data_IF_649870312127
#
_entry.id   IF_649870312127
#
_cell.length_a   1.000
_cell.length_b   1.000
_cell.length_c   1.000
_cell.angle_alpha   90.00
_cell.angle_beta   90.00
_cell.angle_gamma   90.00
#
_symmetry.space_group_name_H-M   'P 1'
#
loop_
_entity.id
_entity.type
_entity.pdbx_description
1 polymer ?
#
# COMPACT_ATOMS: atom_id res chain seq x y z
N UNK A 1 23.00 -21.40 -24.03
CA UNK A 1 23.05 -21.11 -22.95
C UNK A 1 21.36 -19.92 -22.67
N UNK A 2 20.41 -20.60 -22.43
CA UNK A 2 19.45 -20.00 -21.84
C UNK A 2 19.08 -19.02 -20.71
N UNK A 3 19.04 -18.06 -20.55
CA UNK A 3 19.13 -16.94 -19.26
C UNK A 3 18.36 -17.31 -18.22
N UNK A 4 19.29 -17.36 -16.91
CA UNK A 4 18.81 -17.79 -15.50
C UNK A 4 18.14 -16.83 -14.84
N UNK A 5 17.37 -16.13 -15.44
CA UNK A 5 17.20 -14.46 -15.23
C UNK A 5 15.32 -14.62 -15.15
N UNK A 6 14.85 -15.84 -15.12
CA UNK A 6 13.50 -15.55 -15.25
C UNK A 6 12.91 -16.71 -14.05
N UNK A 7 13.56 -17.10 -12.91
CA UNK A 7 13.93 -18.00 -12.04
C UNK A 7 13.48 -17.07 -10.05
N UNK A 8 13.48 -15.72 -10.24
CA UNK A 8 12.94 -14.96 -9.05
C UNK A 8 11.73 -14.42 -9.62
N UNK A 9 10.77 -14.98 -9.62
CA UNK A 9 9.26 -14.82 -9.19
C UNK A 9 9.55 -15.51 -7.44
N UNK A 10 10.32 -14.32 -6.61
CA UNK A 10 10.57 -15.01 -5.45
C UNK A 10 8.63 -15.23 -4.77
N UNK A 11 8.70 -16.80 -4.73
CA UNK A 11 8.03 -17.39 -3.78
C UNK A 11 7.54 -16.47 -2.24
N UNK A 12 6.75 -15.09 -2.87
CA UNK A 12 6.81 -14.75 -1.99
C UNK A 12 5.14 -14.93 -0.97
N UNK A 13 4.86 -16.61 -0.76
CA UNK A 13 4.24 -17.13 0.19
C UNK A 13 4.12 -16.77 1.46
N UNK A 14 4.90 -15.68 1.91
CA UNK A 14 4.97 -14.76 2.86
C UNK A 14 3.05 -14.73 3.28
N UNK A 15 2.93 -15.52 4.33
CA UNK A 15 2.11 -15.64 4.91
C UNK A 15 1.71 -14.16 5.81
N UNK A 16 1.09 -12.92 5.17
CA UNK A 16 0.81 -11.85 5.62
C UNK A 16 0.31 -12.17 6.65
N UNK A 17 0.39 -11.26 8.09
CA UNK A 17 -0.23 -11.38 8.73
C UNK A 17 -1.79 -10.16 8.35
N UNK A 18 -2.73 -10.41 9.10
CA UNK A 18 -3.54 -9.30 9.11
C UNK A 18 -4.66 -8.87 9.72
N UNK A 19 -4.87 -7.54 10.45
CA UNK A 19 -5.47 -7.81 11.51
C UNK A 19 -6.62 -6.37 10.91
N UNK A 20 -7.68 -6.54 11.72
CA UNK A 20 -8.64 -5.46 12.04
C UNK A 20 -8.91 -4.67 13.36
N UNK A 21 -8.74 -3.40 12.98
CA UNK A 21 -8.61 -1.98 13.77
C UNK A 21 -9.52 -1.35 14.34
N UNK A 22 -10.34 -1.18 15.49
CA UNK A 22 -11.40 0.29 15.77
C UNK A 22 -10.68 1.27 15.23
N UNK A 23 -9.43 1.32 15.90
CA UNK A 23 -8.96 3.15 15.89
C UNK A 23 -7.87 3.35 14.86
N UNK A 24 -8.09 3.46 13.34
CA UNK A 24 -8.01 3.10 12.23
C UNK A 24 -7.10 4.95 12.34
N UNK A 25 -6.28 5.44 12.74
CA UNK A 25 -5.57 6.76 12.87
C UNK A 25 -4.53 6.68 12.84
N UNK A 26 -3.75 6.69 13.64
CA UNK A 26 -2.58 6.82 14.00
C UNK A 26 -1.52 5.40 13.84
N UNK A 27 -0.47 5.69 13.01
CA UNK A 27 0.68 5.03 12.40
C UNK A 27 1.17 3.84 13.79
N UNK A 28 1.06 2.42 14.07
CA UNK A 28 1.62 1.55 15.20
C UNK A 28 2.95 1.90 15.01
N UNK A 29 3.65 2.09 16.07
CA UNK A 29 5.00 2.14 16.83
C UNK A 29 5.51 3.58 15.10
N UNK A 30 4.69 4.64 15.56
CA UNK A 30 4.83 5.48 14.45
C UNK A 30 6.26 6.25 14.96
N UNK A 31 7.03 6.41 15.97
CA UNK A 31 8.51 6.76 16.41
C UNK A 31 9.35 5.74 14.92
N UNK A 32 9.02 4.61 14.52
CA UNK A 32 9.76 3.94 13.92
C UNK A 32 9.83 4.35 12.16
N UNK A 33 9.16 5.07 11.87
CA UNK A 33 8.78 6.19 10.86
C UNK A 33 9.07 7.60 10.72
N UNK A 34 8.84 8.36 11.86
CA UNK A 34 9.67 9.11 11.64
C UNK A 34 10.75 9.74 11.30
N UNK A 35 10.74 10.77 10.43
CA UNK A 35 12.26 11.21 9.73
C UNK A 35 11.91 12.95 10.39
N UNK A 36 13.17 13.64 9.85
CA UNK A 36 13.34 15.12 9.65
C UNK A 36 13.21 15.58 8.43
N UNK A 37 12.83 16.74 7.79
CA UNK A 37 13.02 16.84 6.58
C UNK A 37 13.58 17.87 6.27
N UNK A 38 14.44 16.71 5.19
CA UNK A 38 15.69 17.37 4.48
C UNK A 38 15.90 16.82 3.42
N UNK A 39 16.63 17.18 2.35
CA UNK A 39 17.00 17.44 0.98
C UNK A 39 17.00 15.79 0.85
N UNK A 40 17.50 14.86 1.59
CA UNK A 40 17.85 13.53 1.21
C UNK A 40 16.70 13.10 1.68
N UNK A 41 16.03 13.00 2.38
CA UNK A 41 14.57 12.43 3.23
C UNK A 41 13.11 12.59 1.93
N UNK A 42 13.66 13.85 1.40
CA UNK A 42 12.57 14.41 0.23
C UNK A 42 12.83 13.77 -1.38
N UNK A 43 14.50 13.11 -1.25
CA UNK A 43 14.67 12.67 -2.66
C UNK A 43 14.30 10.83 -2.49
N UNK A 44 14.45 10.65 -1.03
CA UNK A 44 13.89 9.00 -0.89
C UNK A 44 12.24 8.80 -0.92
N UNK A 45 11.43 10.37 -0.55
CA UNK A 45 10.19 10.25 -0.91
C UNK A 45 9.66 10.31 -2.37
N UNK A 46 10.15 11.19 -3.21
CA UNK A 46 10.24 10.64 -4.58
C UNK A 46 10.52 9.31 -4.76
N UNK A 47 11.74 8.98 -4.88
CA UNK A 47 11.79 7.60 -5.21
C UNK A 47 10.71 6.55 -5.29
N UNK A 48 10.25 6.56 -3.61
CA UNK A 48 9.18 5.77 -3.36
C UNK A 48 8.14 5.97 -4.09
N UNK A 49 7.35 7.36 -4.41
CA UNK A 49 6.35 7.90 -5.22
C UNK A 49 6.64 7.25 -6.54
N UNK A 50 7.76 7.28 -7.38
CA UNK A 50 8.04 6.67 -8.70
C UNK A 50 8.10 5.26 -8.94
N UNK A 51 8.78 4.82 -7.72
CA UNK A 51 8.51 2.70 -7.78
C UNK A 51 6.97 2.41 -7.60
N UNK A 52 5.66 3.41 -7.01
CA UNK A 52 4.58 3.17 -6.77
C UNK A 52 3.95 3.36 -7.89
N UNK A 53 4.56 4.63 -8.70
CA UNK A 53 3.59 4.69 -10.07
C UNK A 53 3.97 4.23 -10.74
N UNK A 54 5.44 3.60 -11.39
CA UNK A 54 5.39 2.72 -11.97
C UNK A 54 4.73 1.35 -11.80
N UNK A 55 4.91 0.56 -10.57
CA UNK A 55 4.24 -0.94 -10.65
C UNK A 55 2.62 -0.23 -10.24
N UNK A 56 1.76 0.64 -9.98
CA UNK A 56 0.37 0.51 -9.72
C UNK A 56 -0.30 1.39 -11.06
N UNK A 57 0.84 2.67 -11.13
CA UNK A 57 0.23 3.06 -12.39
C UNK A 57 0.37 2.76 -13.60
N UNK A 58 1.54 2.50 -13.36
CA UNK A 58 2.31 1.66 -14.65
C UNK A 58 1.30 0.32 -15.89
N UNK A 59 0.27 -0.01 -14.96
CA UNK A 59 -0.21 -0.81 -15.79
C UNK A 59 -0.64 -2.09 -15.54
N UNK A 60 -0.80 -2.61 -14.41
CA UNK A 60 -0.58 -3.84 -13.51
C UNK A 60 -1.96 -3.96 -12.76
N UNK A 61 -2.38 -2.86 -12.27
CA UNK A 61 -3.65 -2.71 -11.33
C UNK A 61 -4.15 -1.50 -11.49
N UNK A 62 -3.87 -0.45 -12.07
CA UNK A 62 -4.95 0.78 -12.11
C UNK A 62 -4.20 1.81 -13.01
N UNK A 63 -5.12 3.09 -13.10
CA UNK A 63 -3.92 3.82 -13.71
C UNK A 63 -3.88 5.81 -13.23
N UNK A 64 -3.01 6.06 -13.51
CA UNK A 64 -2.56 7.48 -12.62
C UNK A 64 -3.89 8.19 -12.05
N UNK A 65 -4.73 8.08 -13.35
CA UNK A 65 -6.29 8.99 -12.29
C UNK A 65 -6.72 8.59 -11.47
N UNK A 66 -6.71 7.52 -11.15
CA UNK A 66 -7.41 6.88 -10.37
C UNK A 66 -7.02 6.56 -8.72
N UNK A 67 -5.68 7.32 -8.54
CA UNK A 67 -5.59 7.50 -7.47
C UNK A 67 -4.67 9.16 -7.14
N UNK A 68 -4.71 9.14 -6.17
CA UNK A 68 -3.85 11.21 -5.35
C UNK A 68 -2.97 10.44 -4.27
N UNK A 69 -1.51 10.71 -4.62
CA UNK A 69 -0.41 11.42 -3.36
C UNK A 69 -0.39 12.55 -2.78
N UNK A 70 -1.13 12.90 -1.66
CA UNK A 70 -1.04 14.01 -0.95
C UNK A 70 0.26 14.43 -0.77
N UNK A 71 1.19 15.31 -0.69
CA UNK A 71 2.00 15.96 -0.32
C UNK A 71 2.26 16.09 1.49
N UNK A 72 1.93 15.00 1.84
CA UNK A 72 1.61 14.56 3.34
C UNK A 72 3.01 14.34 4.31
N UNK A 73 4.43 13.93 3.55
CA UNK A 73 5.17 12.83 3.87
C UNK A 73 6.13 13.94 5.13
N UNK A 74 5.64 14.98 5.82
CA UNK A 74 5.97 15.74 6.60
C UNK A 74 6.26 15.18 7.83
N UNK A 75 7.55 14.64 8.07
CA UNK A 75 8.19 14.07 9.37
C UNK A 75 7.97 12.36 9.61
N UNK A 76 7.37 11.46 8.58
CA UNK A 76 6.89 10.25 8.53
C UNK A 76 7.54 10.19 6.99
N UNK A 77 8.25 8.22 7.54
CA UNK A 77 8.41 7.78 5.97
C UNK A 77 7.81 6.44 5.81
N UNK A 78 6.56 7.18 5.02
CA UNK A 78 5.58 6.67 4.35
C UNK A 78 4.86 7.60 3.21
N UNK A 79 3.90 6.29 2.16
CA UNK A 79 2.83 6.84 1.41
C UNK A 79 1.78 6.92 2.19
N UNK A 80 1.05 8.24 1.94
CA UNK A 80 -0.36 8.07 1.71
C UNK A 80 -0.76 8.39 0.59
N UNK A 81 -2.05 7.93 0.55
CA UNK A 81 -2.55 6.95 -0.93
C UNK A 81 -4.19 7.29 -0.96
N UNK A 82 -4.54 8.01 -1.90
CA UNK A 82 -6.34 7.91 -2.00
C UNK A 82 -6.38 7.00 -3.16
N UNK A 83 -7.33 6.22 -3.14
CA UNK A 83 -7.92 5.53 -3.76
C UNK A 83 -9.59 5.48 -4.76
N UNK A 84 -9.50 6.15 -5.69
CA UNK A 84 -10.63 6.33 -6.36
C UNK A 84 -11.48 5.43 -7.26
N UNK A 85 -10.79 4.46 -7.30
CA UNK A 85 -11.44 3.47 -8.68
C UNK A 85 -11.33 1.83 -7.90
N UNK A 86 -12.30 1.43 -8.02
CA UNK A 86 -12.71 -0.37 -7.65
C UNK A 86 -11.42 -1.01 -8.33
N UNK A 87 -10.95 -0.62 -8.88
CA UNK A 87 -9.71 -1.80 -9.78
C UNK A 87 -8.72 -1.77 -9.12
N UNK A 88 -8.40 -1.21 -8.27
CA UNK A 88 -7.33 -1.86 -7.02
C UNK A 88 -7.83 -3.04 -6.05
N UNK A 89 -8.92 -2.97 -5.64
CA UNK A 89 -9.58 -3.69 -4.90
C UNK A 89 -9.58 -5.31 -5.22
N UNK A 90 -8.32 -5.76 -5.57
CA UNK A 90 -7.91 -6.80 -6.58
C UNK A 90 -7.01 -7.47 -5.71
N UNK A 91 -6.42 -8.81 -5.47
CA UNK A 91 -6.19 -9.59 -4.12
C UNK A 91 -4.38 -9.70 -4.80
N UNK A 92 -4.60 -8.92 -6.06
CA UNK A 92 -2.71 -8.94 -6.27
C UNK A 92 -2.33 -7.48 -5.75
N UNK A 93 -3.15 -6.67 -5.54
CA UNK A 93 -2.61 -5.19 -4.85
C UNK A 93 -2.05 -4.97 -3.80
N UNK A 94 -2.17 -5.56 -2.58
CA UNK A 94 -1.43 -5.62 -1.46
C UNK A 94 -0.53 -6.89 -1.75
N UNK A 95 0.08 -7.51 -2.26
CA UNK A 95 1.43 -7.86 -2.93
C UNK A 95 2.05 -7.00 -3.56
N UNK A 96 1.57 -5.93 -4.74
CA UNK A 96 2.47 -5.24 -5.50
C UNK A 96 3.02 -4.51 -4.37
N UNK A 97 2.25 -3.74 -3.15
CA UNK A 97 2.21 -2.61 -2.02
C UNK A 97 3.73 -2.94 -1.62
N UNK A 98 3.56 -4.33 -0.75
CA UNK A 98 4.93 -5.19 -0.28
C UNK A 98 6.20 -5.22 -0.51
N UNK A 99 5.87 -5.46 -2.51
CA UNK A 99 7.18 -5.76 -3.00
C UNK A 99 7.83 -3.83 -3.04
N UNK A 100 6.84 -3.04 -3.36
CA UNK A 100 7.51 -1.52 -3.62
C UNK A 100 8.17 -1.45 -1.79
N UNK A 101 7.11 -1.52 -0.74
CA UNK A 101 7.83 -1.34 0.41
C UNK A 101 9.05 -1.78 1.07
N UNK A 102 9.62 -3.62 0.36
CA UNK A 102 10.06 -4.71 0.70
C UNK A 102 11.82 -4.03 0.23
N UNK A 103 11.67 -3.69 -0.66
CA UNK A 103 12.46 -3.22 -1.85
C UNK A 103 13.39 -1.62 -1.09
N UNK A 104 12.74 -0.94 0.18
CA UNK A 104 13.22 -0.29 0.35
C UNK A 104 14.61 -0.07 1.53
N UNK A 105 15.35 0.58 1.64
CA UNK A 105 16.35 0.11 2.35
C UNK A 105 16.18 0.51 4.00
N UNK A 106 15.21 1.40 4.33
CA UNK A 106 14.71 2.04 5.51
C UNK A 106 13.13 1.79 5.60
N UNK A 107 13.14 1.61 7.26
CA UNK A 107 11.40 1.08 7.44
C UNK A 107 10.40 2.38 7.26
N UNK A 108 9.69 1.82 6.08
CA UNK A 108 8.51 2.25 5.42
C UNK A 108 7.06 1.60 5.45
N UNK A 109 5.85 2.14 5.42
CA UNK A 109 5.00 2.22 5.34
C UNK A 109 3.86 2.64 4.11
N UNK A 110 2.82 1.68 3.64
CA UNK A 110 1.67 2.96 2.94
C UNK A 110 0.40 2.93 3.44
N UNK A 111 -0.52 4.04 3.69
CA UNK A 111 -1.72 4.29 4.09
C UNK A 111 -2.73 4.31 2.99
N UNK A 112 -3.78 3.55 2.91
CA UNK A 112 -4.78 3.73 1.91
C UNK A 112 -5.97 4.57 2.91
N UNK A 113 -6.90 5.39 1.91
CA UNK A 113 -7.97 6.13 1.71
C UNK A 113 -8.85 5.21 0.81
N UNK A 114 -9.98 4.34 0.57
CA UNK A 114 -10.34 4.17 0.16
C UNK A 114 -11.84 4.42 -0.49
N UNK A 115 -11.87 4.45 -1.42
CA UNK A 115 -12.97 5.57 -2.32
C UNK A 115 -13.70 4.08 -3.49
N UNK A 116 -15.47 4.42 -3.16
CA UNK A 116 -16.14 4.15 -4.75
C UNK A 116 -16.80 5.59 -5.30
N UNK A 117 -17.23 5.57 -6.59
CA UNK A 117 -17.71 6.51 -7.29
C UNK A 117 -16.75 7.86 -7.05
N UNK A 118 -15.75 8.11 -6.63
CA UNK A 118 -14.43 9.20 -6.26
C UNK A 118 -14.93 10.35 -5.19
N UNK A 119 -16.05 9.18 -4.17
CA UNK A 119 -16.59 10.19 -2.86
C UNK A 119 -16.84 9.91 -1.84
N UNK A 120 -17.25 8.17 -2.30
CA UNK A 120 -17.82 7.68 -1.06
C UNK A 120 -16.34 6.77 -0.56
N UNK A 121 -16.02 7.14 0.75
CA UNK A 121 -14.92 6.12 1.38
C UNK A 121 -15.82 5.27 1.74
N UNK A 122 -15.16 4.10 1.50
CA UNK A 122 -15.61 2.62 1.72
C UNK A 122 -14.80 1.71 2.70
N UNK A 123 -13.32 2.28 3.20
CA UNK A 123 -12.52 1.69 4.06
C UNK A 123 -10.98 2.19 3.97
N UNK A 124 -10.07 2.16 5.25
CA UNK A 124 -8.85 2.29 5.23
C UNK A 124 -8.14 1.20 5.61
N UNK A 125 -6.91 1.10 4.70
CA UNK A 125 -5.71 0.36 5.37
C UNK A 125 -4.44 0.40 5.62
N UNK A 126 -3.74 -0.13 5.79
CA UNK A 126 -1.83 0.28 6.10
C UNK A 126 -1.29 -1.48 6.25
N UNK A 127 -0.57 -0.98 5.01
CA UNK A 127 0.50 -1.94 4.66
C UNK A 127 1.67 -1.58 5.32
N UNK A 128 2.27 -2.74 5.82
CA UNK A 128 3.67 -2.66 6.40
C UNK A 128 4.55 -3.86 5.51
N UNK A 129 5.86 -4.06 5.82
CA UNK A 129 6.76 -5.10 4.92
C UNK A 129 5.85 -6.63 5.50
N UNK A 130 5.39 -7.05 6.73
CA UNK A 130 5.10 -7.66 7.78
C UNK A 130 3.69 -8.07 7.82
N UNK A 131 2.78 -7.03 7.55
CA UNK A 131 1.59 -6.73 8.09
C UNK A 131 0.76 -5.98 7.12
N UNK A 132 -0.57 -6.65 7.37
CA UNK A 132 -1.56 -4.93 6.54
C UNK A 132 -2.29 -5.05 8.19
N UNK A 133 -2.97 -3.81 8.42
CA UNK A 133 -4.19 -3.58 9.47
C UNK A 133 -5.53 -2.66 8.82
N UNK A 134 -6.62 -3.42 8.56
CA UNK A 134 -7.67 -2.78 8.30
C UNK A 134 -8.50 -2.02 9.13
N UNK A 135 -9.15 -1.08 9.02
CA UNK A 135 -10.30 -0.40 9.58
C UNK A 135 -11.61 -1.37 9.42
N UNK A 136 -12.42 -1.30 10.76
CA UNK A 136 -13.82 -1.71 10.44
C UNK A 136 -14.58 -1.34 9.44
N UNK A 137 -14.28 -0.62 9.00
CA UNK A 137 -15.09 0.48 7.45
C UNK A 137 -14.74 -0.88 6.61
N UNK A 138 -13.16 -1.18 6.59
CA UNK A 138 -13.11 -1.91 5.26
C UNK A 138 -13.68 -3.53 5.24
N UNK A 139 -13.65 -3.69 6.77
CA UNK A 139 -14.45 -4.88 7.18
C UNK A 139 -15.66 -5.08 6.59
N UNK A 140 -16.60 -4.16 6.88
CA UNK A 140 -17.98 -4.05 6.59
C UNK A 140 -18.56 -3.62 5.70
N UNK A 141 -17.86 -3.14 4.24
CA UNK A 141 -17.57 -2.74 3.39
C UNK A 141 -17.71 -3.82 2.15
N UNK A 142 -16.49 -5.15 2.53
CA UNK A 142 -16.54 -6.13 1.71
C UNK A 142 -14.91 -6.01 1.53
N UNK A 143 -14.11 -4.75 1.83
CA UNK A 143 -13.14 -4.35 1.35
C UNK A 143 -11.85 -5.39 1.32
N UNK A 144 -12.00 -6.00 2.42
CA UNK A 144 -11.07 -6.82 3.04
C UNK A 144 -11.25 -8.08 2.26
N UNK A 145 -12.30 -8.39 2.46
CA UNK A 145 -12.57 -9.88 1.38
C UNK A 145 -12.12 -10.08 -0.41
N UNK A 146 -12.22 -8.95 -0.32
CA UNK A 146 -11.64 -8.48 -2.36
C UNK A 146 -9.88 -8.00 -2.38
N UNK A 147 -9.60 -7.62 -0.99
CA UNK A 147 -8.20 -7.57 -1.17
C UNK A 147 -7.68 -8.93 -0.51
N UNK A 148 -8.24 -9.51 0.09
CA UNK A 148 -7.44 -11.14 0.32
C UNK A 148 -7.97 -12.06 -0.14
N UNK A 149 -8.94 -11.87 -1.08
CA UNK A 149 -8.99 -13.33 -2.03
C UNK A 149 -9.99 -14.17 -1.60
N UNK A 150 -10.61 -13.67 -0.08
CA UNK A 150 -11.83 -14.36 0.14
C UNK A 150 -12.81 -14.62 -0.40
N UNK A 151 -13.49 -16.34 -1.17
CA UNK A 151 -14.34 -16.05 -1.66
C UNK A 151 -15.71 -15.46 -1.00
N UNK A 152 -16.01 -14.65 -1.40
CA UNK A 152 -17.59 -14.45 -1.25
C UNK A 152 -18.34 -15.67 -1.63
N UNK A 153 -18.84 -16.65 -0.83
CA UNK A 153 -19.53 -17.91 -1.01
C UNK A 153 -21.00 -17.71 -1.71
#
# INVERSE_FOLDING_TARGET
>A
MRSAAREEACDLRQEMNFSIEERFGGVPSGDLYSIKDTAETEQEWRALISEFDETIGGGSVGSREDYEIPDWHHGMRGLFVYLYSERFYVRSFVPAVVRILTVQPKPCFAKFECFIDGSRLVGCFMVFKDRVIFDEGSEKSGLVALLMGERMG
#
